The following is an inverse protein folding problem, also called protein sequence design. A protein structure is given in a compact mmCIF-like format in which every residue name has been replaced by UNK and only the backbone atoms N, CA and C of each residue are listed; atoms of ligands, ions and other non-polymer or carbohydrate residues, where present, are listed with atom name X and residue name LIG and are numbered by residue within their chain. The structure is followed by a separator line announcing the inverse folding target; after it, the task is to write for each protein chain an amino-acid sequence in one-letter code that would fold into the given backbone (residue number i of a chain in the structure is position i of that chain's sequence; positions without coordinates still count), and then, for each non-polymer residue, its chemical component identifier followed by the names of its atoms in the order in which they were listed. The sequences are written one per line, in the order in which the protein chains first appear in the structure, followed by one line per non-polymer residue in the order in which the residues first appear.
data_IF_411538750230
#
_entry.id   IF_411538750230
#
_cell.length_a   1.000
_cell.length_b   1.000
_cell.length_c   1.000
_cell.angle_alpha   90.00
_cell.angle_beta   90.00
_cell.angle_gamma   90.00
#
_symmetry.space_group_name_H-M   'P 1'
#
loop_
_entity.id
_entity.type
_entity.pdbx_description
1 polymer ?
#
# COMPACT_ATOMS: atom_id res chain seq x y z
N UNK A 1 -8.02 21.06 0.87
CA UNK A 1 -7.68 21.31 -0.12
C UNK A 1 -6.08 20.80 -0.89
N UNK A 2 -6.25 20.22 -1.83
CA UNK A 2 -5.13 19.00 -2.29
C UNK A 2 -4.23 19.79 -2.63
N UNK A 3 -3.27 18.97 -1.73
CA UNK A 3 -1.81 19.65 -2.64
C UNK A 3 -0.95 19.56 -3.91
N UNK A 4 -0.12 20.26 -3.54
CA UNK A 4 0.40 20.13 -5.50
C UNK A 4 1.15 19.27 -5.97
N UNK A 5 1.33 18.17 -4.89
CA UNK A 5 1.95 16.40 -5.35
C UNK A 5 0.29 16.06 -5.97
N UNK A 6 -0.28 16.23 -4.74
CA UNK A 6 -1.93 15.26 -5.02
C UNK A 6 -2.60 15.85 -6.42
N UNK A 7 -2.37 17.12 -6.71
CA UNK A 7 -2.81 17.39 -8.09
C UNK A 7 -2.30 16.83 -9.20
N UNK A 8 -1.11 16.70 -9.31
CA UNK A 8 0.10 16.40 -10.31
C UNK A 8 -0.15 14.68 -11.06
N UNK A 9 -0.87 14.14 -9.52
CA UNK A 9 -1.14 12.60 -9.58
C UNK A 9 -2.27 11.67 -9.53
N UNK A 10 -3.59 12.69 -9.31
CA UNK A 10 -4.77 12.09 -9.03
C UNK A 10 -5.85 13.10 -10.00
N UNK A 11 -5.38 14.39 -10.20
CA UNK A 11 -6.47 15.21 -11.53
C UNK A 11 -6.49 14.73 -12.71
N UNK A 12 -8.01 14.11 -13.15
CA UNK A 12 -8.04 14.15 -14.48
C UNK A 12 -7.29 12.57 -15.29
N UNK A 13 -7.46 11.56 -14.46
CA UNK A 13 -7.28 10.48 -14.20
C UNK A 13 -8.24 9.66 -15.76
N UNK A 14 -7.51 9.23 -16.41
CA UNK A 14 -8.75 8.77 -17.64
C UNK A 14 -8.35 6.55 -17.52
N UNK A 15 -9.60 6.08 -18.08
CA UNK A 15 -8.90 4.51 -18.21
C UNK A 15 -7.90 4.67 -19.66
N UNK A 16 -7.31 3.58 -19.81
CA UNK A 16 -6.42 2.86 -20.73
C UNK A 16 -7.22 2.83 -22.08
N UNK A 17 -6.76 3.20 -23.00
CA UNK A 17 -7.06 2.40 -24.68
C UNK A 17 -6.61 2.26 -26.01
N UNK A 18 -6.03 1.57 -26.40
CA UNK A 18 -5.54 1.00 -27.46
C UNK A 18 -5.59 1.32 -28.59
N UNK A 19 -4.57 2.00 -29.57
CA UNK A 19 -4.51 2.24 -31.06
C UNK A 19 -3.81 1.60 -32.05
N UNK A 20 -4.52 1.94 -33.03
CA UNK A 20 -4.84 1.18 -33.91
C UNK A 20 -4.18 0.57 -35.33
N UNK A 21 -3.28 0.79 -35.67
CA UNK A 21 -2.45 1.01 -37.07
C UNK A 21 -1.10 0.21 -37.26
N UNK A 22 -1.55 -1.38 -36.78
CA UNK A 22 -0.32 -2.02 -37.62
C UNK A 22 -1.36 -3.76 -38.26
N UNK A 23 -0.74 -3.86 -39.23
CA UNK A 23 -0.64 -5.32 -40.19
C UNK A 23 -1.37 -6.68 -39.00
N UNK A 24 -2.42 -7.02 -39.21
CA UNK A 24 -3.14 -7.63 -38.25
C UNK A 24 -2.34 -8.99 -38.10
N UNK A 25 -2.11 -9.46 -38.84
CA UNK A 25 -1.34 -10.99 -38.49
C UNK A 25 -0.01 -10.78 -37.84
N UNK A 26 0.65 -10.58 -38.18
CA UNK A 26 2.40 -9.84 -37.73
C UNK A 26 2.05 -8.76 -36.47
N UNK A 27 1.28 -8.11 -36.21
CA UNK A 27 0.76 -7.25 -35.26
C UNK A 27 0.41 -8.42 -34.11
N UNK A 28 -0.37 -9.57 -34.58
CA UNK A 28 -0.85 -10.67 -33.47
C UNK A 28 0.01 -11.36 -32.69
N UNK A 29 1.25 -11.85 -33.67
CA UNK A 29 2.36 -12.64 -33.27
C UNK A 29 3.00 -11.50 -31.94
N UNK A 30 3.51 -10.66 -32.58
CA UNK A 30 4.26 -9.27 -31.65
C UNK A 30 3.72 -8.72 -30.49
N UNK A 31 1.99 -8.88 -30.48
CA UNK A 31 1.49 -8.27 -29.53
C UNK A 31 1.82 -9.58 -28.10
N UNK A 32 1.65 -10.98 -29.23
CA UNK A 32 1.94 -12.18 -28.19
C UNK A 32 2.92 -12.18 -27.39
N UNK A 33 3.61 -11.97 -28.21
CA UNK A 33 5.25 -12.05 -27.39
C UNK A 33 5.49 -10.94 -26.49
N UNK A 34 5.41 -9.54 -26.69
CA UNK A 34 5.07 -8.55 -25.99
C UNK A 34 4.27 -8.70 -24.83
N UNK A 35 3.18 -9.21 -24.87
CA UNK A 35 2.80 -9.88 -23.47
C UNK A 35 2.90 -11.16 -22.67
N UNK A 36 3.68 -11.93 -23.34
CA UNK A 36 4.43 -12.79 -22.67
C UNK A 36 5.84 -12.39 -22.29
N UNK A 37 6.66 -11.37 -22.79
CA UNK A 37 7.71 -10.43 -21.54
C UNK A 37 6.73 -9.62 -20.89
N UNK A 38 6.13 -9.11 -21.25
CA UNK A 38 5.18 -8.60 -20.26
C UNK A 38 4.66 -9.04 -18.69
N UNK A 39 4.41 -10.09 -18.42
CA UNK A 39 3.35 -10.74 -18.08
C UNK A 39 4.82 -11.24 -16.95
N UNK A 40 6.34 -11.85 -17.69
CA UNK A 40 7.76 -12.56 -17.04
C UNK A 40 7.90 -11.25 -16.05
N UNK A 41 7.66 -9.40 -16.71
CA UNK A 41 8.02 -8.99 -16.30
C UNK A 41 7.12 -8.29 -14.77
N UNK A 42 5.93 -8.61 -14.67
CA UNK A 42 5.00 -8.49 -13.47
C UNK A 42 5.59 -9.85 -12.58
N UNK A 43 5.46 -10.90 -13.36
CA UNK A 43 6.24 -11.98 -12.22
C UNK A 43 7.35 -11.80 -11.67
N UNK A 44 8.62 -11.16 -12.58
CA UNK A 44 9.70 -10.90 -11.22
C UNK A 44 9.84 -9.46 -10.65
N UNK A 45 8.62 -8.66 -11.11
CA UNK A 45 7.96 -7.29 -9.83
C UNK A 45 7.79 -7.91 -8.77
N UNK A 46 6.37 -9.32 -8.84
CA UNK A 46 5.72 -9.50 -7.60
C UNK A 46 6.99 -10.61 -7.14
N UNK A 47 7.84 -11.52 -7.47
CA UNK A 47 8.90 -11.89 -7.16
C UNK A 47 9.53 -11.15 -6.28
N UNK A 48 9.95 -9.91 -6.37
CA UNK A 48 10.93 -8.93 -5.78
C UNK A 48 9.97 -8.44 -4.81
N UNK A 49 9.29 -8.09 -4.59
CA UNK A 49 7.82 -7.69 -3.60
C UNK A 49 8.12 -8.33 -2.57
N UNK A 50 7.11 -9.96 -2.89
CA UNK A 50 7.33 -11.20 -1.91
C UNK A 50 8.44 -11.08 -1.11
N UNK A 51 9.80 -10.91 -2.44
CA UNK A 51 11.13 -11.34 -1.32
C UNK A 51 11.30 -10.28 -0.03
N UNK A 52 11.34 -8.97 -0.36
CA UNK A 52 11.01 -7.53 0.71
C UNK A 52 10.31 -8.70 1.76
N UNK A 53 9.27 -8.29 1.41
CA UNK A 53 8.12 -8.71 2.47
C UNK A 53 8.35 -9.44 3.35
N UNK A 54 8.99 -11.05 3.03
CA UNK A 54 9.32 -11.58 3.65
C UNK A 54 10.70 -11.62 4.60
N UNK A 55 11.71 -10.89 3.84
CA UNK A 55 12.82 -10.08 4.58
C UNK A 55 12.39 -9.48 5.70
N UNK A 56 11.19 -8.85 5.38
CA UNK A 56 10.98 -7.79 6.33
C UNK A 56 10.30 -8.43 7.55
N UNK A 57 9.81 -9.63 7.11
CA UNK A 57 8.78 -10.37 8.48
C UNK A 57 9.80 -10.99 9.34
N UNK A 58 11.37 -11.40 8.13
CA UNK A 58 12.16 -11.95 8.98
C UNK A 58 13.11 -11.38 9.86
N UNK A 59 13.23 -10.24 9.43
CA UNK A 59 13.44 -8.91 10.72
C UNK A 59 12.86 -8.65 11.72
N UNK A 60 11.48 -8.59 11.61
CA UNK A 60 10.90 -8.17 12.85
C UNK A 60 10.40 -9.27 13.45
N UNK A 61 10.46 -10.77 13.25
CA UNK A 61 10.24 -11.79 14.05
C UNK A 61 11.12 -12.37 15.01
N UNK A 62 12.63 -11.42 15.14
CA UNK A 62 13.91 -11.46 15.77
C UNK A 62 13.37 -10.38 17.15
N UNK A 63 12.53 -9.67 17.29
CA UNK A 63 12.00 -8.45 18.11
C UNK A 63 10.75 -9.07 18.80
N UNK A 64 10.16 -10.21 18.32
CA UNK A 64 8.70 -11.02 18.77
C UNK A 64 8.80 -10.97 20.55
N UNK A 65 9.73 -11.68 21.20
CA UNK A 65 9.58 -10.97 22.92
C UNK A 65 10.07 -9.75 22.83
N UNK A 66 10.41 -8.89 22.52
CA UNK A 66 10.64 -7.65 23.22
C UNK A 66 9.19 -6.61 22.96
N UNK A 67 8.44 -7.21 21.96
CA UNK A 67 7.42 -6.62 21.77
C UNK A 67 6.21 -6.98 22.56
N UNK A 68 6.34 -8.46 22.75
CA UNK A 68 5.39 -8.91 23.81
C UNK A 68 5.85 -8.08 25.05
N UNK A 69 7.09 -8.16 25.30
CA UNK A 69 7.26 -7.85 27.01
C UNK A 69 6.58 -6.09 27.19
N UNK A 70 7.10 -5.30 25.80
CA UNK A 70 6.92 -4.02 26.13
C UNK A 70 4.69 -3.70 26.29
N UNK A 71 4.60 -4.43 26.01
CA UNK A 71 2.46 -4.38 26.22
C UNK A 71 2.14 -5.70 27.56
N UNK A 72 2.67 -5.34 28.70
CA UNK A 72 2.67 -6.24 29.75
C UNK A 72 1.29 -6.37 30.84
N UNK A 73 0.07 -6.04 29.78
CA UNK A 73 -1.12 -6.34 30.51
C UNK A 73 -2.19 -6.43 29.62
N UNK A 74 -2.17 -8.17 29.48
CA UNK A 74 -3.46 -8.58 29.33
C UNK A 74 -3.70 -9.15 28.03
N UNK A 75 -2.66 -8.42 26.45
CA UNK A 75 -3.23 -8.35 25.49
C UNK A 75 -2.33 -10.12 24.62
N UNK A 76 -3.12 -11.20 24.90
CA UNK A 76 -2.95 -12.45 24.36
C UNK A 76 -2.51 -12.51 23.16
N UNK A 77 -2.44 -11.68 21.72
CA UNK A 77 -2.43 -11.49 20.31
C UNK A 77 -0.83 -11.48 20.40
N UNK A 78 -0.33 -12.49 19.70
CA UNK A 78 0.77 -12.48 18.64
C UNK A 78 1.05 -11.63 18.29
N UNK A 79 2.33 -11.04 18.10
CA UNK A 79 2.97 -9.98 17.03
C UNK A 79 2.36 -10.28 15.79
N UNK A 80 1.68 -9.69 14.97
CA UNK A 80 1.34 -9.77 13.65
C UNK A 80 2.82 -9.43 12.88
N UNK A 81 3.49 -9.73 12.14
CA UNK A 81 4.84 -9.47 11.02
C UNK A 81 4.66 -9.37 9.83
N UNK A 82 3.80 -10.12 9.93
CA UNK A 82 3.27 -10.11 8.36
C UNK A 82 2.85 -8.35 8.18
N UNK A 83 2.05 -7.96 9.07
CA UNK A 83 1.75 -6.21 9.12
C UNK A 83 2.42 -5.49 9.20
N UNK A 84 3.52 -6.02 10.44
CA UNK A 84 4.91 -5.39 10.51
C UNK A 84 5.31 -4.80 9.24
N UNK A 85 5.85 -6.29 8.21
CA UNK A 85 6.27 -6.31 6.68
C UNK A 85 5.90 -5.01 6.03
N UNK A 86 4.32 -5.06 6.23
CA UNK A 86 3.23 -4.61 5.08
C UNK A 86 3.34 -3.31 5.16
N UNK A 87 3.46 -2.62 6.52
CA UNK A 87 3.24 -1.42 6.48
C UNK A 87 4.88 -0.70 6.37
N UNK A 88 5.97 -1.30 6.58
CA UNK A 88 7.74 -0.78 5.58
C UNK A 88 7.37 -0.79 4.38
N UNK A 89 6.74 -2.25 3.67
CA UNK A 89 6.76 -2.34 1.83
C UNK A 89 5.93 -1.93 1.72
N UNK A 90 4.80 -1.20 1.95
CA UNK A 90 4.43 -0.22 1.19
C UNK A 90 4.62 1.07 0.49
N UNK A 91 6.00 1.42 1.32
CA UNK A 91 6.37 2.75 0.65
C UNK A 91 7.88 2.24 -0.25
N UNK A 92 8.32 1.12 0.30
CA UNK A 92 9.61 0.49 -0.87
C UNK A 92 8.59 0.37 -2.15
N UNK A 93 8.16 -0.67 -1.94
CA UNK A 93 6.93 -1.29 -3.23
C UNK A 93 6.28 0.09 -4.17
N UNK A 94 5.84 0.97 -3.60
CA UNK A 94 5.11 2.45 -4.03
C UNK A 94 6.79 2.92 -4.98
N UNK A 95 7.32 3.35 -4.13
CA UNK A 95 8.91 4.19 -4.75
C UNK A 95 10.00 3.42 -6.13
N UNK A 96 9.86 1.98 -5.74
CA UNK A 96 10.73 0.88 -6.55
C UNK A 96 10.39 0.90 -8.15
N UNK A 97 8.55 1.23 -8.26
CA UNK A 97 7.51 0.97 -8.62
C UNK A 97 7.96 1.99 -9.46
N UNK A 98 8.32 3.38 -9.15
CA UNK A 98 7.90 4.23 -10.15
C UNK A 98 9.55 4.43 -11.39
N UNK A 99 10.79 3.42 -9.81
CA UNK A 99 11.64 3.15 -11.36
C UNK A 99 11.87 2.40 -12.20
N UNK A 100 11.00 1.08 -11.70
CA UNK A 100 11.01 -0.03 -12.24
C UNK A 100 10.95 0.01 -14.35
N UNK A 101 11.52 -0.95 -14.71
CA UNK A 101 11.86 -0.74 -16.38
C UNK A 101 10.54 -1.52 -16.45
N UNK A 102 9.99 -0.62 -17.92
CA UNK A 102 8.79 -0.55 -18.22
C UNK A 102 8.94 -0.88 -20.09
N UNK A 103 8.56 -1.84 -20.42
CA UNK A 103 8.42 -1.51 -22.39
C UNK A 103 7.68 -0.66 -22.81
N UNK A 104 6.85 0.11 -22.29
CA UNK A 104 5.98 1.41 -22.80
C UNK A 104 6.75 2.58 -21.50
N UNK A 105 6.58 3.58 -22.04
CA UNK A 105 5.91 4.98 -21.21
C UNK A 105 4.74 4.94 -20.68
N UNK A 106 4.86 4.95 -19.38
CA UNK A 106 3.24 5.07 -18.34
C UNK A 106 3.28 7.16 -18.28
N UNK A 107 2.16 7.23 -18.71
CA UNK A 107 2.22 8.98 -18.25
C UNK A 107 1.82 8.93 -16.67
N UNK A 108 2.48 9.89 -16.15
CA UNK A 108 2.80 9.50 -14.74
C UNK A 108 1.17 9.28 -13.81
N UNK A 109 0.06 10.48 -14.39
CA UNK A 109 -1.39 10.13 -14.21
C UNK A 109 -1.85 8.37 -13.77
N UNK A 110 -1.32 7.47 -14.63
CA UNK A 110 -1.38 6.26 -14.85
C UNK A 110 -0.46 5.10 -13.68
N UNK A 111 0.70 5.86 -13.25
CA UNK A 111 1.60 5.34 -11.98
C UNK A 111 0.57 4.69 -10.96
N UNK A 112 -0.37 5.86 -10.33
CA UNK A 112 -1.29 5.75 -9.12
C UNK A 112 -1.65 4.31 -9.70
N UNK A 113 -2.31 4.42 -10.15
CA UNK A 113 -3.33 3.17 -10.57
C UNK A 113 -2.97 1.86 -10.64
N UNK A 114 -1.83 1.71 -11.16
CA UNK A 114 -1.07 0.77 -11.11
C UNK A 114 0.05 0.19 -9.88
N UNK A 115 0.26 0.87 -9.67
CA UNK A 115 1.15 1.09 -7.88
C UNK A 115 -0.10 0.53 -6.96
N UNK A 116 -1.27 1.18 -6.98
CA UNK A 116 -2.61 0.47 -6.17
C UNK A 116 -2.41 -0.63 -6.38
N UNK A 117 -2.96 -1.55 -7.94
CA UNK A 117 -3.19 -2.54 -7.82
C UNK A 117 -1.84 -3.58 -7.57
N UNK A 118 -0.68 -3.01 -7.59
CA UNK A 118 0.12 -3.88 -7.28
C UNK A 118 -0.12 -4.49 -5.69
N UNK A 119 0.16 -2.91 -5.30
CA UNK A 119 -0.53 -2.96 -3.51
C UNK A 119 -1.55 -4.15 -2.88
N UNK A 120 -2.33 -3.58 -3.90
CA UNK A 120 -3.84 -4.44 -3.79
C UNK A 120 -3.68 -6.32 -3.93
N UNK A 121 -2.60 -6.48 -4.38
CA UNK A 121 -2.56 -7.98 -5.26
C UNK A 121 -1.22 -8.54 -4.15
N UNK A 122 -0.58 -7.84 -3.58
CA UNK A 122 0.42 -8.00 -2.18
C UNK A 122 -0.48 -8.03 -1.05
N UNK A 123 -1.84 -7.57 -0.87
CA UNK A 123 -2.90 -7.28 0.01
C UNK A 123 -2.11 -5.90 1.12
N UNK A 124 -1.41 -5.49 0.51
CA UNK A 124 -0.75 -4.19 1.64
C UNK A 124 -2.01 -2.92 0.66
N UNK A 125 -2.26 -1.71 2.26
CA UNK A 125 -3.46 -0.91 2.03
C UNK A 125 -2.68 0.41 2.18
N UNK A 126 -2.53 1.58 1.05
CA UNK A 126 -1.58 2.91 1.49
C UNK A 126 -2.74 3.95 0.99
N UNK A 127 -2.62 5.44 1.43
CA UNK A 127 -3.37 6.16 1.42
C UNK A 127 -3.15 6.58 -0.79
N UNK A 128 -4.19 7.40 -1.00
CA UNK A 128 -3.43 7.92 -2.15
C UNK A 128 -2.67 9.19 -2.04
N UNK A 129 -2.93 10.32 -1.07
CA UNK A 129 -2.47 11.32 -0.47
C UNK A 129 -0.53 10.89 -0.53
N UNK A 130 -0.59 9.62 0.46
CA UNK A 130 0.66 8.90 0.88
C UNK A 130 1.35 8.39 -0.16
N UNK A 131 0.77 7.67 -1.48
CA UNK A 131 1.11 6.95 -2.18
C UNK A 131 1.97 7.92 -3.54
N UNK A 132 0.88 9.48 -3.79
CA UNK A 132 1.34 10.70 -4.20
C UNK A 132 2.76 11.56 -3.93
N UNK A 133 2.78 11.31 -2.69
CA UNK A 133 4.16 11.54 -1.78
C UNK A 133 5.50 10.90 -2.07
N UNK A 134 5.10 9.63 -2.16
CA UNK A 134 5.96 8.66 -2.30
C UNK A 134 6.73 8.74 -3.50
N UNK A 135 5.59 8.64 -4.51
CA UNK A 135 5.99 8.91 -6.07
C UNK A 135 6.49 10.05 -6.44
N UNK A 136 6.30 11.66 -5.88
CA UNK A 136 6.52 12.66 -5.88
C UNK A 136 8.44 12.73 -5.37
N UNK A 137 8.27 11.68 -4.34
CA UNK A 137 9.61 11.73 -3.45
C UNK A 137 10.57 10.93 -4.86
N UNK A 138 9.87 9.93 -4.84
CA UNK A 138 11.04 9.06 -6.00
C UNK A 138 10.88 10.15 -7.35
N UNK A 139 10.40 10.57 -8.50
CA UNK A 139 10.91 11.15 -9.14
C UNK A 139 11.84 12.32 -8.50
N UNK A 140 11.87 12.67 -7.30
CA UNK A 140 12.47 13.62 -7.16
C UNK A 140 14.20 13.02 -6.89
N UNK A 141 14.21 11.94 -6.51
CA UNK A 141 15.67 10.91 -6.45
C UNK A 141 15.77 11.25 -5.21
N UNK A 142 14.65 11.36 -4.59
CA UNK A 142 15.09 11.72 -2.54
C UNK A 142 15.71 10.13 -2.02
N UNK A 143 16.31 9.96 -1.41
CA UNK A 143 17.18 8.98 -0.91
C UNK A 143 15.69 7.78 -0.01
N UNK A 144 15.45 6.32 -0.51
CA UNK A 144 14.17 6.06 0.01
C UNK A 144 14.13 5.44 1.48
N UNK A 145 14.86 6.13 1.92
CA UNK A 145 14.64 5.54 3.70
C UNK A 145 14.41 6.96 4.01
N UNK A 146 14.71 8.46 3.53
CA UNK A 146 14.55 9.70 3.82
C UNK A 146 12.78 9.77 3.96
N UNK A 147 12.25 8.58 2.79
CA UNK A 147 11.09 8.85 2.69
C UNK A 147 9.97 7.92 3.85
N UNK A 148 10.88 6.92 3.87
CA UNK A 148 10.23 5.84 4.52
C UNK A 148 10.15 6.47 5.80
N UNK A 149 11.42 6.56 6.63
CA UNK A 149 11.40 7.17 8.24
C UNK A 149 10.07 7.71 8.71
N UNK A 150 10.11 9.07 8.18
CA UNK A 150 8.64 10.24 8.70
C UNK A 150 7.47 9.66 9.04
N UNK A 151 7.37 8.66 7.40
CA UNK A 151 5.86 7.73 7.64
C UNK A 151 5.54 6.94 8.58
N UNK A 152 6.83 6.27 8.89
CA UNK A 152 6.68 4.63 9.97
C UNK A 152 6.45 5.32 11.17
N UNK A 153 7.49 6.88 11.48
CA UNK A 153 6.93 7.74 12.57
C UNK A 153 5.44 8.00 12.86
N UNK A 154 5.23 8.91 11.80
CA UNK A 154 3.81 9.19 11.88
C UNK A 154 2.89 8.28 12.10
N UNK A 155 2.97 6.68 11.68
CA UNK A 155 2.32 5.62 12.16
C UNK A 155 1.80 4.95 13.70
N UNK A 156 3.83 5.18 14.05
CA UNK A 156 3.95 4.47 15.15
C UNK A 156 3.08 6.01 16.04
N UNK A 157 3.61 6.99 16.03
CA UNK A 157 2.82 8.54 16.60
C UNK A 157 1.00 8.32 16.42
N UNK A 158 0.51 7.95 15.38
CA UNK A 158 -0.43 7.72 15.58
C UNK A 158 -1.46 6.37 16.63
N UNK A 159 -0.90 5.80 16.13
CA UNK A 159 -1.38 4.18 17.23
C UNK A 159 -0.82 4.72 18.52
N UNK A 160 0.24 5.85 19.18
CA UNK A 160 0.43 5.72 20.00
C UNK A 160 -0.51 7.06 20.61
N UNK A 161 -1.34 8.00 19.88
CA UNK A 161 -2.07 8.55 20.33
C UNK A 161 -3.50 8.35 20.64
N UNK A 162 -4.07 7.17 19.45
CA UNK A 162 -5.48 6.87 19.62
C UNK A 162 -5.59 5.47 20.79
N UNK A 163 -4.32 4.93 20.96
CA UNK A 163 -4.46 4.13 22.34
C UNK A 163 -5.04 3.99 23.53
N UNK A 164 -5.51 4.95 23.95
CA UNK A 164 -6.28 5.06 25.47
C UNK A 164 -8.37 4.94 24.79
N UNK A 165 -8.55 6.07 23.14
CA UNK A 165 -9.49 5.58 23.02
C UNK A 165 -9.84 4.26 22.48
N UNK A 166 -9.06 3.68 21.81
CA UNK A 166 -9.18 2.40 21.42
C UNK A 166 -9.50 1.23 22.70
N UNK A 167 -8.61 1.43 23.92
CA UNK A 167 -8.49 0.40 24.54
C UNK A 167 -10.16 0.97 25.50
N UNK A 168 -10.22 1.68 25.71
CA UNK A 168 -12.05 1.99 26.14
C UNK A 168 -13.05 1.66 25.32
N UNK A 169 -12.64 1.55 23.66
CA UNK A 169 -13.57 1.23 22.89
C UNK A 169 -13.89 -0.58 23.10
N UNK A 170 -12.28 -0.98 23.28
CA UNK A 170 -12.71 -2.55 22.60
C UNK A 170 -13.33 -3.74 23.73
N UNK A 171 -13.73 -2.85 24.72
CA UNK A 171 -14.54 -3.70 26.01
C UNK A 171 -15.48 -4.07 26.05
N UNK A 172 -16.19 -3.49 25.19
CA UNK A 172 -17.54 -4.04 24.58
C UNK A 172 -18.10 -3.00 23.20
N UNK A 173 -16.82 -3.68 22.15
CA UNK A 173 -16.81 -2.89 20.58
C UNK A 173 -17.89 -4.40 19.81
N UNK A 174 -18.28 -3.86 18.51
CA UNK A 174 -18.79 -4.39 17.73
C UNK A 174 -18.25 -5.53 17.14
N UNK A 175 -16.81 -5.82 17.30
CA UNK A 175 -15.42 -6.58 17.39
C UNK A 175 -15.54 -7.29 15.56
N UNK A 176 -15.81 -8.18 14.99
CA UNK A 176 -15.58 -8.52 13.62
C UNK A 176 -16.23 -7.35 12.78
N UNK A 177 -17.26 -6.51 13.29
CA UNK A 177 -17.73 -5.18 12.68
C UNK A 177 -17.61 -4.01 13.31
N UNK A 178 -16.00 -3.94 13.50
CA UNK A 178 -15.70 -2.54 14.17
C UNK A 178 -15.18 -1.78 12.60
N UNK A 179 -15.02 -2.51 11.62
CA UNK A 179 -14.70 -2.14 10.64
C UNK A 179 -16.06 -1.42 9.57
N UNK A 180 -17.64 -2.12 9.77
CA UNK A 180 -18.77 -1.40 9.57
C UNK A 180 -19.24 -0.37 10.35
N UNK A 181 -18.57 -0.21 11.39
CA UNK A 181 -19.20 0.67 12.23
C UNK A 181 -18.37 1.67 11.97
N UNK A 182 -17.10 1.86 12.01
CA UNK A 182 -16.20 2.76 11.11
C UNK A 182 -16.68 3.28 10.00
N UNK A 183 -16.75 2.59 8.83
CA UNK A 183 -17.34 2.87 7.43
C UNK A 183 -18.56 3.82 7.82
N UNK A 184 -19.56 3.37 8.63
CA UNK A 184 -20.80 3.98 8.37
C UNK A 184 -20.64 5.21 9.86
N UNK A 185 -19.74 5.49 10.41
CA UNK A 185 -19.44 7.06 11.04
C UNK A 185 -18.46 7.50 9.99
N UNK A 186 -18.46 7.46 9.11
CA UNK A 186 -17.16 7.82 8.41
C UNK A 186 -18.55 9.02 7.39
N UNK A 187 -19.21 7.89 6.61
CA UNK A 187 -20.61 8.23 5.88
C UNK A 187 -21.54 9.18 6.51
N UNK A 188 -21.25 9.64 8.27
CA UNK A 188 -22.24 10.91 8.60
C UNK A 188 -21.25 12.11 8.03
N UNK A 189 -19.89 11.78 7.72
CA UNK A 189 -19.28 13.56 7.61
C UNK A 189 -20.20 14.23 6.32
N UNK A 190 -20.36 15.58 6.45
CA UNK A 190 -21.10 16.41 5.67
C UNK A 190 -19.71 17.42 5.08
N UNK A 191 -19.77 17.50 4.03
CA UNK A 191 -18.51 18.17 2.74
C UNK A 191 -16.82 17.66 3.58
N UNK A 192 -16.77 16.59 3.99
CA UNK A 192 -15.58 16.15 4.46
C UNK A 192 -15.14 16.89 5.95
N UNK A 193 -16.25 17.31 6.82
CA UNK A 193 -16.28 17.25 7.89
C UNK A 193 -15.90 16.33 8.63
N UNK A 194 -16.14 17.03 10.56
CA UNK A 194 -16.01 15.90 11.37
C UNK A 194 -17.34 14.88 11.41
N UNK A 195 -17.02 14.04 11.81
CA UNK A 195 -18.12 12.70 11.85
C UNK A 195 -19.59 13.31 12.74
N UNK A 196 -20.37 13.13 12.55
CA UNK A 196 -21.81 13.70 12.99
C UNK A 196 -21.96 12.81 13.85
N UNK A 197 -21.63 13.46 15.16
CA UNK A 197 -22.05 12.86 16.79
C UNK A 197 -22.93 12.18 17.00
N UNK A 198 -24.26 13.39 16.34
CA UNK A 198 -25.73 13.27 16.59
C UNK A 198 -26.17 12.02 15.76
N UNK A 199 -25.79 11.33 14.85
CA UNK A 199 -26.32 10.31 14.12
C UNK A 199 -25.73 8.81 14.61
N UNK A 200 -24.70 9.16 16.13
CA UNK A 200 -24.59 8.05 16.50
C UNK A 200 -25.39 6.75 16.58
N UNK A 201 -26.14 7.26 17.43
CA UNK A 201 -27.52 6.14 17.67
C UNK A 201 -28.16 5.79 16.80
N UNK A 202 -28.35 6.32 15.31
CA UNK A 202 -28.86 5.88 14.32
C UNK A 202 -27.67 4.65 13.84
N UNK A 203 -26.52 5.00 13.55
CA UNK A 203 -24.89 4.28 13.60
C UNK A 203 -25.25 2.95 14.16
N UNK A 204 -25.37 2.60 15.44
CA UNK A 204 -25.18 2.11 16.32
C UNK A 204 -26.76 0.89 15.78
N UNK A 205 -28.11 1.66 15.84
CA UNK A 205 -29.31 0.71 15.61
C UNK A 205 -28.97 -0.24 14.43
N UNK A 206 -28.49 0.57 13.65
CA UNK A 206 -28.86 0.14 12.18
C UNK A 206 -27.45 -0.90 11.35
N UNK A 207 -26.11 -0.68 12.25
CA UNK A 207 -25.48 -1.63 12.80
C UNK A 207 -26.01 -3.03 13.23
N UNK A 208 -26.44 -2.83 14.81
CA UNK A 208 -27.01 -4.18 15.24
C UNK A 208 -28.05 -5.09 14.64
N UNK A 209 -28.52 -3.93 13.71
CA UNK A 209 -29.84 -4.48 13.13
C UNK A 209 -29.38 -5.81 11.56
N UNK A 210 -27.64 -5.05 11.00
CA UNK A 210 -27.09 -5.61 10.13
C UNK A 210 -26.37 -6.65 10.49
N UNK A 211 -26.41 -6.38 11.51
CA UNK A 211 -25.46 -8.55 12.55
C UNK A 211 -26.64 -9.20 12.72
N UNK A 212 -27.56 -8.63 12.82
CA UNK A 212 -28.48 -9.75 13.17
C UNK A 212 -29.12 -10.17 12.69
N UNK A 213 -29.59 -9.70 11.10
CA UNK A 213 -30.08 -9.96 10.20
C UNK A 213 -29.02 -10.97 9.05
N UNK A 214 -27.23 -10.82 9.25
CA UNK A 214 -26.41 -10.93 8.71
C UNK A 214 -25.76 -12.69 9.48
N UNK A 215 -25.92 -12.66 10.89
CA UNK A 215 -25.51 -13.45 11.10
C UNK A 215 -26.46 -14.30 12.57
N UNK A 216 -27.93 -14.03 12.38
CA UNK A 216 -28.94 -14.61 13.28
C UNK A 216 -28.63 -14.89 14.47
N UNK A 217 -27.60 -13.77 15.41
CA UNK A 217 -27.87 -13.75 16.78
C UNK A 217 -27.38 -12.38 16.66
N UNK A 218 -28.43 -12.25 18.23
CA UNK A 218 -28.05 -10.46 18.65
C UNK A 218 -26.72 -10.29 19.62
N UNK A 219 -26.27 -9.56 18.72
CA UNK A 219 -24.97 -8.95 18.99
C UNK A 219 -24.74 -7.53 19.77
N UNK A 220 -24.31 -7.47 20.74
CA UNK A 220 -24.46 -5.61 21.30
C UNK A 220 -25.58 -5.80 22.04
N UNK A 221 -25.73 -6.49 23.00
CA UNK A 221 -27.02 -5.70 24.30
C UNK A 221 -26.96 -4.86 24.48
N UNK A 222 -28.03 -3.68 24.62
CA UNK A 222 -28.21 -2.75 25.29
C UNK A 222 -27.18 -2.04 25.83
N UNK A 223 -26.06 -3.03 26.64
CA UNK A 223 -24.84 -2.56 27.17
C UNK A 223 -23.68 -1.90 25.95
N UNK A 224 -23.97 -2.57 24.94
CA UNK A 224 -22.64 -2.13 24.03
C UNK A 224 -23.40 -0.88 23.42
N UNK A 225 -24.19 -0.62 23.00
CA UNK A 225 -24.93 1.16 22.80
C UNK A 225 -24.67 2.07 23.83
N UNK A 226 -24.93 1.71 24.93
CA UNK A 226 -24.88 2.22 26.12
C UNK A 226 -23.42 2.83 26.44
N UNK A 227 -22.10 1.57 26.08
CA UNK A 227 -20.45 1.61 26.37
C UNK A 227 -20.54 2.72 24.97
N UNK A 228 -20.56 2.39 23.54
CA UNK A 228 -20.40 3.46 22.60
C UNK A 228 -20.55 5.02 22.72
N UNK A 229 -21.93 5.36 23.03
CA UNK A 229 -22.28 6.40 23.40
C UNK A 229 -21.14 7.28 24.67
N UNK A 230 -20.71 6.24 25.78
CA UNK A 230 -20.05 6.64 27.13
C UNK A 230 -18.56 6.93 26.22
N UNK A 231 -17.94 6.18 25.97
CA UNK A 231 -16.49 6.04 24.92
C UNK A 231 -16.51 7.23 23.90
N UNK A 232 -17.44 7.73 23.01
CA UNK A 232 -17.94 9.41 22.48
C UNK A 232 -18.18 9.73 22.97
N UNK A 233 -18.39 10.10 24.34
CA UNK A 233 -18.97 11.02 24.81
C UNK A 233 -18.10 12.76 24.18
N UNK A 234 -17.06 13.03 23.34
CA UNK A 234 -16.92 14.17 22.70
C UNK A 234 -16.25 13.55 21.38
N UNK A 235 -16.67 15.30 20.80
CA UNK A 235 -15.78 15.06 19.35
C UNK A 235 -14.27 14.50 19.17
N UNK A 236 -13.34 14.77 20.07
CA UNK A 236 -12.40 14.26 20.32
C UNK A 236 -12.09 13.11 20.34
N UNK A 237 -12.79 12.39 20.66
CA UNK A 237 -12.34 10.91 21.38
C UNK A 237 -13.06 10.41 20.03
N UNK A 238 -14.12 10.36 19.09
CA UNK A 238 -14.18 10.05 18.12
C UNK A 238 -13.24 10.37 16.99
N UNK A 239 -12.98 12.20 16.91
CA UNK A 239 -11.63 12.13 16.05
C UNK A 239 -11.03 11.08 15.83
N UNK A 240 -10.21 10.94 17.57
CA UNK A 240 -8.84 9.96 17.87
C UNK A 240 -9.43 8.64 17.22
N UNK A 241 -10.52 7.73 17.41
CA UNK A 241 -11.07 7.10 17.01
C UNK A 241 -11.17 6.74 15.38
N UNK A 242 -11.82 7.51 14.62
CA UNK A 242 -11.49 7.56 13.36
C UNK A 242 -10.03 7.96 12.84
N UNK A 243 -9.32 8.62 13.48
CA UNK A 243 -8.03 8.93 12.94
C UNK A 243 -7.23 7.35 12.93
N UNK A 244 -7.59 6.11 14.22
CA UNK A 244 -6.59 5.08 14.14
C UNK A 244 -7.21 4.34 12.54
N UNK A 245 -8.98 4.01 12.67
CA UNK A 245 -9.37 3.12 11.54
C UNK A 245 -9.14 3.90 10.36
N UNK A 246 -8.62 5.26 10.56
CA UNK A 246 -8.32 6.18 8.79
C UNK A 246 -6.88 5.31 8.61
N UNK A 247 -6.25 4.60 9.41
CA UNK A 247 -4.49 4.11 9.24
C UNK A 247 -4.90 3.19 8.42
N UNK A 248 -3.70 3.10 7.21
CA UNK A 248 -3.71 1.94 6.19
C UNK A 248 -3.17 0.54 7.44
N UNK A 249 -3.49 -0.38 6.75
CA UNK A 249 -3.07 -1.54 7.70
C UNK A 249 -3.51 -2.02 9.50
N UNK A 250 -3.77 -0.39 9.92
CA UNK A 250 -4.86 -0.64 11.11
C UNK A 250 -6.42 -1.59 11.67
N UNK A 251 -6.29 -2.51 12.07
CA UNK A 251 -7.26 -2.94 12.14
C UNK A 251 -8.28 -2.96 12.95
N UNK A 252 -7.72 -1.59 13.97
CA UNK A 252 -8.52 -1.16 15.58
C UNK A 252 -8.81 -2.27 16.38
N UNK A 253 -7.50 -2.56 16.35
CA UNK A 253 -7.21 -3.90 17.83
C UNK A 253 -5.84 -3.82 18.55
N UNK A 254 -5.56 -4.42 19.44
CA UNK A 254 -4.40 -4.30 20.24
C UNK A 254 -3.57 -4.76 19.61
N UNK A 255 -3.56 -5.50 18.53
CA UNK A 255 -2.59 -6.33 17.64
C UNK A 255 -1.81 -4.67 17.01
N UNK A 256 -2.22 -3.67 16.60
CA UNK A 256 -1.82 -2.56 15.84
C UNK A 256 -0.83 -1.79 17.25
N UNK A 257 -0.68 -1.91 18.06
CA UNK A 257 0.20 -1.52 19.05
C UNK A 257 1.43 -2.41 19.00
N UNK A 258 1.14 -3.52 18.85
CA UNK A 258 2.29 -4.32 18.79
C UNK A 258 3.53 -4.18 17.43
N UNK A 259 2.31 -4.00 16.21
CA UNK A 259 3.18 -3.48 15.16
C UNK A 259 3.46 -1.83 15.09
N UNK A 260 2.74 -1.32 16.00
CA UNK A 260 3.71 0.16 16.03
C UNK A 260 5.37 -0.34 16.55
N UNK A 261 4.56 -1.14 17.59
CA UNK A 261 6.32 -1.27 18.51
C UNK A 261 7.47 -2.12 17.70
N UNK A 262 7.02 -3.32 17.27
CA UNK A 262 7.46 -3.66 16.08
C UNK A 262 8.16 -2.88 15.14
N UNK A 263 7.81 -1.79 14.66
CA UNK A 263 7.92 -0.84 13.54
C UNK A 263 9.23 0.38 14.14
N UNK A 264 8.78 0.70 15.51
CA UNK A 264 9.74 1.42 16.28
C UNK A 264 11.39 0.66 16.58
N UNK A 265 10.93 -0.68 16.98
CA UNK A 265 12.36 -1.55 17.37
C UNK A 265 12.90 -1.73 16.06
N UNK A 266 12.19 -1.95 15.01
CA UNK A 266 13.16 -1.95 13.61
C UNK A 266 13.78 -0.64 12.87
N UNK A 267 13.29 0.38 13.21
CA UNK A 267 13.93 1.66 12.70
C UNK A 267 14.95 1.85 13.97
N UNK A 268 15.38 1.68 15.68
CA UNK A 268 15.60 1.82 16.29
C UNK A 268 17.24 1.01 16.19
N UNK A 269 16.64 -0.05 15.91
CA UNK A 269 17.99 -0.94 15.61
C UNK A 269 18.53 -1.13 14.35
N UNK A 270 17.82 -0.13 12.95
CA UNK A 270 18.30 0.17 12.17
C UNK A 270 18.31 -1.23 10.35
N UNK A 271 17.08 -1.58 11.05
CA UNK A 271 16.40 -2.63 10.05
C UNK A 271 15.87 -2.58 9.25
N UNK A 272 15.05 -1.11 9.68
CA UNK A 272 14.49 -0.75 8.08
C UNK A 272 15.39 -0.50 7.04
N UNK A 273 16.64 0.39 7.89
CA UNK A 273 17.80 0.83 6.54
C UNK A 273 18.25 -0.90 5.68
N UNK A 274 18.58 -1.66 6.48
CA UNK A 274 19.01 -3.05 6.02
C UNK A 274 18.04 -3.27 4.95
N UNK A 275 16.54 -3.18 5.21
CA UNK A 275 15.39 -3.99 4.40
C UNK A 275 15.82 -3.07 2.99
N UNK A 276 15.65 -1.65 3.30
CA UNK A 276 15.85 -0.41 2.02
C UNK A 276 17.16 -0.89 1.17
N UNK A 277 18.16 -1.57 1.70
CA UNK A 277 19.51 -1.70 1.25
C UNK A 277 19.23 -3.17 -0.07
N UNK A 278 18.23 -4.15 0.89
CA UNK A 278 17.83 -5.46 0.28
C UNK A 278 16.93 -5.45 -1.23
N UNK A 279 16.13 -4.22 -0.98
CA UNK A 279 15.09 -3.95 -2.07
C UNK A 279 16.07 -3.23 -2.93
N UNK A 280 16.76 -2.18 -2.55
CA UNK A 280 17.47 -1.69 -3.79
C UNK A 280 18.41 -2.66 -5.00
N UNK A 281 18.98 -3.75 -3.52
CA UNK A 281 19.16 -4.88 -4.50
C UNK A 281 18.91 -5.51 -5.05
N UNK A 282 17.89 -6.07 -4.49
CA UNK A 282 16.95 -7.20 -5.32
C UNK A 282 16.39 -6.39 -6.57
N UNK A 283 16.06 -4.82 -6.43
CA UNK A 283 15.49 -4.10 -7.66
C UNK A 283 16.63 -4.09 -9.03
N UNK A 284 18.25 -3.59 -8.24
CA UNK A 284 19.35 -3.96 -9.58
C UNK A 284 19.25 -5.39 -10.35
N UNK A 285 19.18 -6.18 -9.29
CA UNK A 285 19.27 -7.93 -10.00
C UNK A 285 18.23 -8.43 -10.68
N UNK A 286 17.05 -8.33 -10.14
CA UNK A 286 16.02 -8.78 -10.47
C UNK A 286 14.55 -7.94 -11.57
N UNK A 287 14.97 -6.77 -11.45
CA UNK A 287 13.93 -5.48 -12.06
C UNK A 287 14.84 -5.08 -12.43
N UNK A 288 16.08 -4.61 -12.96
CA UNK A 288 16.20 -3.94 -13.54
C UNK A 288 16.18 -4.32 -14.99
N UNK A 289 16.21 -2.95 -16.23
CA UNK A 289 16.10 -3.25 -17.76
C UNK A 289 16.77 -4.39 -18.36
N UNK A 290 18.51 -5.00 -17.83
CA UNK A 290 19.43 -5.89 -18.15
C UNK A 290 18.56 -6.75 -17.62
N UNK A 291 18.28 -7.09 -16.35
CA UNK A 291 18.06 -8.70 -16.28
C UNK A 291 16.42 -8.60 -16.50
N UNK A 292 15.35 -8.05 -16.84
CA UNK A 292 14.14 -8.07 -17.20
C UNK A 292 13.94 -7.96 -18.83
N UNK A 293 13.84 -6.75 -19.46
CA UNK A 293 13.36 -6.65 -20.93
C UNK A 293 14.88 -7.20 -21.83
N UNK A 294 16.16 -7.09 -21.36
CA UNK A 294 16.94 -7.00 -22.02
C UNK A 294 16.55 -8.73 -22.87
N UNK A 295 16.87 -9.61 -22.40
CA UNK A 295 16.99 -10.97 -22.45
C UNK A 295 15.68 -10.96 -23.32
N UNK A 296 14.26 -10.71 -22.88
CA UNK A 296 12.93 -10.99 -23.90
C UNK A 296 13.94 -9.87 -25.68
N UNK A 297 14.53 -8.86 -25.54
CA UNK A 297 14.65 -8.16 -26.53
C UNK A 297 16.00 -9.16 -27.29
N UNK A 298 16.85 -9.55 -26.77
CA UNK A 298 17.52 -10.69 -26.96
C UNK A 298 16.56 -11.84 -27.82
N UNK A 299 16.46 -12.45 -27.06
CA UNK A 299 15.58 -14.06 -27.74
C UNK A 299 14.31 -13.34 -29.23
N UNK A 300 14.15 -12.26 -29.27
CA UNK A 300 13.11 -11.92 -30.23
C UNK A 300 14.45 -11.35 -31.83
N UNK A 301 15.65 -10.68 -31.54
CA UNK A 301 16.61 -10.67 -32.06
C UNK A 301 17.15 -11.74 -32.70
N UNK A 302 17.04 -13.13 -32.03
CA UNK A 302 17.36 -14.46 -32.25
C UNK A 302 16.34 -15.31 -32.73
N UNK A 303 15.23 -14.83 -33.00
CA UNK A 303 13.82 -15.51 -33.16
C UNK A 303 13.86 -15.63 -35.02
N UNK A 304 14.01 -14.44 -35.67
CA UNK A 304 13.85 -14.37 -36.82
C UNK A 304 15.69 -14.39 -37.61
N UNK A 305 14.87 -15.05 -38.99
CA UNK A 305 15.78 -14.82 -39.87
C UNK A 305 15.83 -13.25 -40.49
N UNK A 306 17.15 -12.95 -40.59
CA UNK A 306 17.88 -11.49 -40.61
C UNK A 306 16.37 -10.74 -40.67
N UNK A 307 16.22 -9.89 -39.36
CA UNK A 307 15.53 -8.63 -39.67
C UNK A 307 16.92 -7.46 -40.08
N UNK A 308 15.37 -7.01 -41.66
CA UNK A 308 16.38 -5.88 -42.17
C UNK A 308 17.28 -4.77 -41.42
N UNK A 309 18.67 -4.14 -41.54
CA UNK A 309 19.13 -3.58 -40.76
C UNK A 309 18.52 -2.31 -40.29
N UNK A 310 17.12 -1.99 -41.36
CA UNK A 310 16.62 -0.56 -40.97
C UNK A 310 15.10 -0.58 -39.87
N UNK A 311 14.99 -2.11 -39.72
CA UNK A 311 13.96 -2.09 -38.76
C UNK A 311 14.89 -2.56 -37.16
N UNK A 312 15.75 -2.79 -37.26
CA UNK A 312 16.67 -2.77 -36.15
C UNK A 312 17.13 -1.55 -35.98
N UNK A 313 17.69 -0.87 -36.39
CA UNK A 313 17.55 0.82 -36.54
C UNK A 313 16.37 1.75 -35.47
N UNK A 314 15.09 1.02 -35.98
CA UNK A 314 14.01 1.61 -35.69
C UNK A 314 14.06 1.41 -34.41
N UNK A 315 14.40 0.26 -34.09
CA UNK A 315 13.72 -0.39 -32.76
C UNK A 315 14.61 0.25 -31.58
N UNK A 316 16.10 0.23 -31.95
CA UNK A 316 17.38 0.33 -31.34
C UNK A 316 17.27 2.10 -31.03
N UNK A 317 16.81 2.82 -32.11
CA UNK A 317 17.10 4.29 -32.24
C UNK A 317 15.80 4.62 -31.04
N UNK A 318 14.55 4.27 -31.38
CA UNK A 318 13.50 4.30 -30.31
C UNK A 318 14.15 3.80 -28.81
N UNK A 319 14.37 2.57 -28.25
CA UNK A 319 15.33 2.11 -27.12
C UNK A 319 16.32 3.53 -26.67
N UNK A 320 16.98 4.10 -28.05
CA UNK A 320 18.02 4.93 -27.43
C UNK A 320 17.63 6.09 -27.17
N UNK A 321 16.48 6.80 -28.15
CA UNK A 321 15.42 7.85 -27.80
C UNK A 321 15.12 7.86 -26.62
N UNK A 322 14.94 6.55 -25.95
CA UNK A 322 13.70 6.83 -24.91
C UNK A 322 14.25 6.32 -23.43
N UNK A 323 15.86 6.04 -23.73
CA UNK A 323 16.34 5.26 -22.31
C UNK A 323 17.78 6.03 -21.95
N UNK A 324 17.53 7.69 -22.06
CA UNK A 324 18.11 8.64 -20.86
C UNK A 324 17.06 9.12 -19.97
N UNK A 325 17.81 9.49 -18.78
CA UNK A 325 17.18 10.42 -18.10
C UNK A 325 16.79 11.43 -18.48
N UNK A 326 15.85 12.56 -18.58
CA UNK A 326 16.08 13.71 -19.16
C UNK A 326 16.93 14.70 -18.44
N UNK A 327 17.23 15.13 -19.56
CA UNK A 327 18.86 16.48 -19.44
C UNK A 327 17.50 17.35 -18.52
#
# INVERSE_FOLDING_TARGET
MADAASNKWLKGSKPWSQEPSWEPDEYMVRVHELNQIRSSLNQAFESADCDVRGEGKGLSSQYEKAILKAEPTGTYMNPDHEVISKVITRYIVSYHFYQRARLQDIEEKSVVARVKAQLTYLGIEIHDQELAETLEAAANKTPLLKVIEPKLRAFIKVMAETKPILYEYITDSFGRFDKDFYERLDGTRVNGGPVDRTKLEEVVKGLQKYVQDTCGYETGKATTAAHVKRVFDTDEKMALFMKRYHEPMANGERNDDNTAKGLELMLENGDVKKLVDFAVKLEEEKCSWKATIGPGIQALSKAEKEPTKQDFDKVLRYAKDHSGPPS
#
